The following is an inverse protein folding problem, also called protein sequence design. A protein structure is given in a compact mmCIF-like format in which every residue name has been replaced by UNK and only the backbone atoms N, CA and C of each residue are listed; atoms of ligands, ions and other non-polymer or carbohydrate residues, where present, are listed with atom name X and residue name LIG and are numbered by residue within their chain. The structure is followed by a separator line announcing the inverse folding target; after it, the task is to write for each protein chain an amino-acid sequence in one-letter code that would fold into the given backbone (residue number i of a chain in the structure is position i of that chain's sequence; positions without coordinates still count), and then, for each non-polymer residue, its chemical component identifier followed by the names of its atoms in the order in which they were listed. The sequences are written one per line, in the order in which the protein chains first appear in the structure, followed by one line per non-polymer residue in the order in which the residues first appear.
data_IF_199921880588
#
_entry.id   IF_199921880588
#
_cell.length_a   1.000
_cell.length_b   1.000
_cell.length_c   1.000
_cell.angle_alpha   90.00
_cell.angle_beta   90.00
_cell.angle_gamma   90.00
#
_symmetry.space_group_name_H-M   'P 1'
#
loop_
_entity.id
_entity.type
_entity.pdbx_description
1 polymer ?
#
# COMPACT_ATOMS: atom_id res chain seq x y z
N UNK A 1 14.33 -2.23 -44.89
CA UNK A 1 13.00 -1.55 -45.63
C UNK A 1 11.83 -2.48 -44.97
N UNK A 2 12.02 -3.75 -44.56
CA UNK A 2 10.95 -4.64 -44.36
C UNK A 2 10.34 -4.20 -43.29
N UNK A 3 11.55 -4.23 -42.14
CA UNK A 3 11.31 -3.43 -40.74
C UNK A 3 10.62 -2.28 -40.92
N UNK A 4 10.71 -0.76 -41.40
CA UNK A 4 9.86 -0.21 -41.72
C UNK A 4 8.63 0.17 -42.29
N UNK A 5 8.28 -0.66 -43.59
CA UNK A 5 7.13 -0.93 -44.09
C UNK A 5 6.15 -1.93 -42.81
N UNK A 6 6.47 -2.75 -42.14
CA UNK A 6 5.91 -3.45 -41.05
C UNK A 6 5.53 -2.38 -39.79
N UNK A 7 6.68 -1.41 -39.58
CA UNK A 7 6.20 -0.33 -38.48
C UNK A 7 5.67 0.74 -38.83
N UNK A 8 5.56 1.02 -40.09
CA UNK A 8 4.21 1.63 -40.73
C UNK A 8 3.21 1.16 -40.96
N UNK A 9 3.03 0.06 -41.36
CA UNK A 9 1.70 -0.73 -41.27
C UNK A 9 1.01 -0.55 -39.66
N UNK A 10 2.15 -1.36 -38.85
CA UNK A 10 1.51 -1.36 -37.39
C UNK A 10 1.27 -0.05 -37.19
N UNK A 11 1.89 1.12 -37.10
CA UNK A 11 1.42 2.64 -36.46
C UNK A 11 0.21 2.77 -37.53
N UNK A 12 -0.31 2.63 -38.89
CA UNK A 12 -1.25 2.85 -39.37
C UNK A 12 -2.45 2.14 -38.55
N UNK A 13 -2.55 1.24 -37.87
CA UNK A 13 -3.42 0.35 -37.33
C UNK A 13 -3.35 0.55 -35.53
N UNK A 14 -2.08 0.77 -34.93
CA UNK A 14 -1.82 1.25 -33.41
C UNK A 14 -2.66 2.98 -33.07
N UNK A 15 -2.10 3.67 -33.66
CA UNK A 15 -2.54 5.10 -33.75
C UNK A 15 -4.17 5.51 -33.97
N UNK A 16 -4.63 4.81 -34.69
CA UNK A 16 -6.51 5.11 -34.64
C UNK A 16 -6.92 4.36 -33.48
N UNK A 17 -6.19 3.63 -33.21
CA UNK A 17 -6.82 2.67 -32.54
C UNK A 17 -6.00 3.19 -30.73
N UNK A 18 -5.15 3.88 -30.14
CA UNK A 18 -4.75 4.61 -29.51
C UNK A 18 -5.77 5.71 -29.58
N UNK A 19 -5.82 6.22 -29.96
CA UNK A 19 -6.33 7.86 -30.39
C UNK A 19 -7.91 7.34 -30.03
N UNK A 20 -8.56 6.63 -30.52
CA UNK A 20 -10.15 6.18 -30.22
C UNK A 20 -10.12 5.89 -28.73
N UNK A 21 -9.22 5.08 -28.29
CA UNK A 21 -9.33 4.80 -26.78
C UNK A 21 -9.51 5.77 -26.10
N UNK A 22 -8.10 6.48 -26.32
CA UNK A 22 -7.82 7.71 -25.28
C UNK A 22 -9.31 8.51 -25.97
N UNK A 23 -9.62 8.92 -26.64
CA UNK A 23 -10.73 9.65 -26.74
C UNK A 23 -12.00 9.20 -26.29
N UNK A 24 -12.34 7.41 -26.52
CA UNK A 24 -13.29 7.35 -25.11
C UNK A 24 -12.81 7.37 -24.04
N UNK A 25 -12.03 7.18 -23.16
CA UNK A 25 -11.16 7.41 -21.60
C UNK A 25 -12.00 8.69 -21.40
N UNK A 26 -10.99 9.67 -22.15
CA UNK A 26 -11.52 11.26 -22.02
C UNK A 26 -13.26 11.31 -22.13
N UNK A 27 -14.11 10.70 -22.85
CA UNK A 27 -14.98 11.36 -23.22
C UNK A 27 -16.43 10.40 -22.68
N UNK A 28 -15.44 9.10 -21.26
CA UNK A 28 -16.40 8.23 -21.05
C UNK A 28 -17.33 8.85 -19.91
N UNK A 29 -17.16 9.78 -19.26
CA UNK A 29 -18.43 10.27 -18.63
C UNK A 29 -19.46 11.05 -19.76
N UNK A 30 -19.44 11.24 -20.79
CA UNK A 30 -19.74 11.85 -21.63
C UNK A 30 -20.68 10.57 -22.48
N UNK A 31 -19.78 9.68 -22.67
CA UNK A 31 -20.31 8.06 -23.56
C UNK A 31 -21.82 7.62 -22.39
N UNK A 32 -21.28 7.37 -21.17
CA UNK A 32 -21.94 6.76 -20.17
C UNK A 32 -22.72 7.37 -19.56
N UNK A 33 -23.09 9.14 -19.80
CA UNK A 33 -24.16 9.69 -19.75
C UNK A 33 -23.69 10.20 -18.10
N UNK A 34 -22.56 10.30 -17.56
CA UNK A 34 -22.09 10.54 -16.32
C UNK A 34 -21.58 11.94 -15.70
N UNK A 35 -22.54 12.29 -14.89
CA UNK A 35 -22.66 13.52 -14.28
C UNK A 35 -23.03 13.57 -12.86
N UNK A 36 -22.15 14.59 -12.12
CA UNK A 36 -22.43 15.15 -10.56
C UNK A 36 -23.91 15.47 -10.64
N UNK A 37 -24.57 15.32 -9.85
CA UNK A 37 -25.81 16.02 -9.61
C UNK A 37 -25.52 17.26 -9.48
N UNK A 38 -26.60 18.31 -9.74
CA UNK A 38 -26.28 19.95 -9.21
C UNK A 38 -27.07 19.79 -8.14
N UNK A 39 -25.98 20.87 -6.83
CA UNK A 39 -26.84 21.30 -5.36
C UNK A 39 -28.23 21.40 -5.18
N UNK A 40 -28.89 22.11 -6.68
CA UNK A 40 -30.43 23.01 -6.34
C UNK A 40 -31.01 22.14 -7.06
N UNK A 41 -31.13 21.25 -8.17
CA UNK A 41 -31.95 20.53 -8.61
C UNK A 41 -31.60 19.31 -8.55
N UNK A 42 -33.26 18.59 -8.05
CA UNK A 42 -33.16 17.31 -7.96
C UNK A 42 -33.68 16.78 -9.20
N UNK A 43 -33.48 17.50 -10.37
CA UNK A 43 -33.54 17.05 -11.94
C UNK A 43 -32.36 16.48 -11.79
N UNK A 44 -32.45 14.99 -12.14
CA UNK A 44 -31.36 14.01 -13.04
C UNK A 44 -31.10 14.17 -14.29
N UNK A 45 -31.23 15.40 -14.54
CA UNK A 45 -30.79 16.13 -16.36
C UNK A 45 -29.28 16.07 -16.61
N UNK A 46 -28.86 14.76 -16.90
CA UNK A 46 -27.47 14.68 -17.18
C UNK A 46 -26.99 15.65 -18.14
N UNK A 47 -27.67 16.65 -19.17
CA UNK A 47 -27.41 17.97 -20.00
C UNK A 47 -27.38 19.13 -19.11
N UNK A 48 -28.14 19.10 -18.02
CA UNK A 48 -27.42 20.25 -16.84
C UNK A 48 -26.64 20.01 -16.59
N UNK A 49 -26.40 19.06 -15.54
CA UNK A 49 -25.28 18.64 -14.97
C UNK A 49 -23.66 18.85 -15.96
N UNK A 50 -24.04 17.90 -17.13
CA UNK A 50 -22.88 18.12 -17.54
C UNK A 50 -22.23 19.62 -18.29
N UNK A 51 -23.38 20.10 -18.63
CA UNK A 51 -22.97 21.75 -19.02
C UNK A 51 -22.41 22.85 -17.91
N UNK A 52 -23.05 22.54 -16.78
CA UNK A 52 -22.79 22.89 -15.87
C UNK A 52 -21.12 23.01 -15.60
N UNK A 53 -20.92 22.04 -15.54
CA UNK A 53 -19.30 21.33 -15.53
C UNK A 53 -18.36 21.69 -16.07
N UNK A 54 -18.73 21.93 -17.69
CA UNK A 54 -18.21 22.27 -18.83
C UNK A 54 -18.15 23.67 -18.79
N UNK A 55 -18.83 24.57 -18.41
CA UNK A 55 -19.15 25.81 -17.89
C UNK A 55 -17.86 26.14 -16.90
N UNK A 56 -17.81 25.64 -16.15
CA UNK A 56 -16.63 25.98 -15.26
C UNK A 56 -15.62 25.04 -15.64
N UNK A 57 -15.25 24.55 -16.74
CA UNK A 57 -13.75 24.13 -17.49
C UNK A 57 -13.56 24.67 -18.17
N UNK A 58 -14.53 25.56 -19.05
CA UNK A 58 -14.20 26.64 -20.09
C UNK A 58 -13.56 27.80 -19.75
N UNK A 59 -12.40 28.22 -19.68
CA UNK A 59 -12.49 29.74 -18.99
C UNK A 59 -13.01 30.92 -19.71
N UNK A 60 -13.62 31.16 -19.87
CA UNK A 60 -14.50 32.59 -20.76
C UNK A 60 -13.45 33.76 -20.62
N UNK A 61 -13.56 34.22 -19.51
CA UNK A 61 -13.23 35.47 -18.96
C UNK A 61 -12.25 35.46 -17.97
N UNK A 62 -11.13 34.55 -17.15
CA UNK A 62 -10.57 34.19 -15.86
C UNK A 62 -9.57 35.49 -16.25
N UNK A 63 -9.13 36.39 -15.94
CA UNK A 63 -8.77 37.33 -15.33
C UNK A 63 -7.20 36.65 -14.55
N UNK A 64 -5.94 36.95 -14.81
CA UNK A 64 -4.74 36.14 -13.99
C UNK A 64 -4.76 36.26 -12.92
N UNK A 65 -5.54 35.24 -12.33
CA UNK A 65 -5.93 35.10 -10.64
C UNK A 65 -4.58 35.34 -9.70
N UNK A 66 -4.68 35.97 -8.57
CA UNK A 66 -3.28 35.82 -7.97
C UNK A 66 -3.10 34.39 -7.44
N UNK A 67 -1.77 33.48 -7.08
CA UNK A 67 -1.17 32.51 -6.83
C UNK A 67 -2.59 31.59 -5.61
N UNK A 68 -3.43 30.81 -6.30
CA UNK A 68 -4.32 30.38 -5.12
C UNK A 68 -3.46 29.58 -3.54
N UNK A 69 -3.88 30.76 -2.23
CA UNK A 69 -3.14 30.08 -1.11
C UNK A 69 -2.90 28.37 -1.26
N UNK A 70 -3.68 27.57 -1.29
CA UNK A 70 -3.78 26.39 -1.31
C UNK A 70 -3.90 26.17 -2.68
N UNK A 71 -2.82 25.08 -3.28
CA UNK A 71 -2.68 24.20 -4.45
C UNK A 71 -2.40 22.86 -4.12
N UNK A 72 -3.23 22.05 -4.13
CA UNK A 72 -3.21 20.37 -4.02
C UNK A 72 -2.94 20.06 -5.24
N UNK A 73 -2.05 19.31 -5.08
CA UNK A 73 -1.61 17.66 -6.21
C UNK A 73 -2.35 16.76 -5.39
N UNK A 74 -2.74 16.20 -6.41
CA UNK A 74 -3.73 15.02 -6.28
C UNK A 74 -3.33 13.52 -7.10
N UNK A 75 -2.23 12.73 -6.27
CA UNK A 75 -2.11 11.44 -7.02
C UNK A 75 -2.77 9.88 -6.82
N UNK A 76 -3.88 9.40 -7.43
CA UNK A 76 -4.57 8.57 -7.33
C UNK A 76 -4.14 7.25 -7.66
N UNK A 77 -4.25 6.21 -6.61
CA UNK A 77 -3.76 4.84 -6.90
C UNK A 77 -2.09 4.67 -7.21
N UNK A 78 -1.18 4.96 -6.72
CA UNK A 78 0.45 4.79 -7.63
C UNK A 78 0.56 3.52 -7.75
N UNK A 79 0.06 2.60 -6.93
CA UNK A 79 0.54 1.12 -7.01
C UNK A 79 1.87 1.03 -7.19
N UNK A 80 2.72 0.92 -6.46
CA UNK A 80 4.33 1.05 -6.57
C UNK A 80 4.34 -0.69 -7.08
N UNK A 81 3.51 -1.44 -6.34
CA UNK A 81 3.42 -2.94 -6.69
C UNK A 81 2.07 -3.24 -6.00
N UNK A 82 1.21 -4.43 -6.65
CA UNK A 82 0.92 -5.32 -6.53
C UNK A 82 0.81 -6.42 -5.44
N UNK A 83 0.55 -7.49 -5.86
CA UNK A 83 0.12 -8.42 -4.90
C UNK A 83 1.32 -9.74 -5.10
N UNK A 84 1.81 -9.35 -6.47
CA UNK A 84 3.35 -10.10 -6.48
C UNK A 84 4.33 -9.83 -5.85
N UNK A 85 4.90 -10.30 -5.21
CA UNK A 85 6.38 -10.45 -4.28
C UNK A 85 7.19 -11.20 -5.22
N UNK A 86 8.20 -10.37 -4.52
CA UNK A 86 9.67 -11.22 -5.14
C UNK A 86 9.60 -12.85 -4.31
N UNK A 87 10.15 -13.40 -4.95
CA UNK A 87 10.69 -15.14 -4.43
C UNK A 87 11.25 -14.76 -3.19
N UNK A 88 10.67 -15.49 -2.14
CA UNK A 88 10.87 -15.67 -0.64
C UNK A 88 12.85 -15.37 -0.55
N UNK A 89 13.72 -15.18 0.17
CA UNK A 89 14.91 -15.58 0.37
C UNK A 89 15.21 -16.88 -0.02
N UNK A 90 14.41 -17.71 0.48
CA UNK A 90 15.43 -18.88 0.87
C UNK A 90 14.55 -19.58 -0.82
N UNK A 91 13.58 -19.00 -1.26
CA UNK A 91 13.66 -19.41 -3.05
C UNK A 91 14.64 -18.72 -4.17
N UNK A 92 15.52 -17.54 -3.62
CA UNK A 92 16.61 -17.22 -4.21
C UNK A 92 17.52 -18.27 -5.12
N UNK A 93 18.10 -17.77 -6.15
CA UNK A 93 19.10 -18.81 -6.43
C UNK A 93 20.15 -19.40 -5.77
N UNK A 94 20.77 -18.65 -5.39
CA UNK A 94 22.07 -18.63 -4.04
C UNK A 94 21.70 -19.83 -2.84
N UNK A 95 20.33 -19.58 -2.45
CA UNK A 95 19.85 -20.10 -1.46
C UNK A 95 19.30 -21.47 -1.51
N UNK A 96 18.83 -22.16 -3.47
CA UNK A 96 18.40 -23.43 -3.95
C UNK A 96 19.78 -24.04 -3.97
N UNK A 97 20.91 -23.11 -4.51
CA UNK A 97 22.37 -23.82 -4.84
C UNK A 97 22.73 -24.38 -3.60
N UNK A 98 22.70 -23.78 -2.32
CA UNK A 98 22.77 -24.04 -1.25
C UNK A 98 22.51 -25.46 -0.54
N UNK A 99 21.02 -25.27 -0.69
CA UNK A 99 20.07 -26.30 -0.40
C UNK A 99 20.40 -27.64 -1.05
N UNK A 100 20.61 -27.72 -2.58
CA UNK A 100 21.32 -28.58 -3.39
C UNK A 100 21.97 -29.40 -3.00
N UNK A 101 23.45 -28.36 -2.56
CA UNK A 101 24.63 -28.92 -2.27
C UNK A 101 24.54 -29.95 -0.95
N UNK A 102 23.52 -29.48 0.25
CA UNK A 102 23.57 -30.05 1.44
C UNK A 102 23.02 -31.32 1.06
N UNK A 103 21.56 -31.25 0.12
CA UNK A 103 20.86 -32.65 0.03
C UNK A 103 22.51 -33.50 -0.31
N UNK A 104 23.14 -33.42 -1.48
CA UNK A 104 24.15 -33.91 -2.08
C UNK A 104 25.04 -34.42 -1.01
N UNK A 105 25.48 -33.68 -0.12
CA UNK A 105 26.44 -34.10 1.00
C UNK A 105 25.54 -35.15 1.92
N UNK A 106 24.28 -34.59 2.13
CA UNK A 106 23.86 -35.63 3.08
C UNK A 106 23.63 -37.41 2.15
N UNK A 107 24.12 -37.25 1.20
CA UNK A 107 23.62 -38.06 0.05
C UNK A 107 24.75 -39.28 0.49
N UNK A 108 26.00 -38.53 0.43
CA UNK A 108 27.26 -38.89 -0.02
C UNK A 108 27.69 -40.28 1.24
N UNK A 109 27.15 -39.18 2.52
CA UNK A 109 27.41 -39.99 3.80
C UNK A 109 26.19 -40.52 4.59
N UNK A 110 24.98 -40.69 3.52
CA UNK A 110 23.66 -41.63 3.84
C UNK A 110 23.95 -43.30 4.51
N UNK A 111 23.98 -43.91 5.10
CA UNK A 111 24.28 -45.49 5.17
C UNK A 111 23.33 -46.57 4.21
N UNK A 112 23.88 -46.99 3.10
CA UNK A 112 23.48 -48.28 2.55
C UNK A 112 21.88 -48.81 3.10
N UNK A 113 21.07 -48.04 3.20
CA UNK A 113 20.06 -48.85 3.41
C UNK A 113 18.90 -50.07 2.17
N UNK A 114 18.70 -51.42 2.45
CA UNK A 114 18.64 -51.68 1.32
C UNK A 114 17.19 -51.39 0.41
N UNK A 115 16.93 -51.25 -0.91
CA UNK A 115 16.51 -50.98 -2.17
C UNK A 115 14.82 -50.43 -1.43
N UNK A 116 14.60 -48.89 -1.70
CA UNK A 116 13.28 -48.69 -1.86
C UNK A 116 12.40 -49.18 -2.30
N UNK A 117 11.14 -50.04 -2.03
CA UNK A 117 10.26 -50.83 -3.04
C UNK A 117 9.56 -49.48 -3.87
N UNK A 118 9.42 -49.11 -4.89
CA UNK A 118 8.87 -47.99 -5.94
C UNK A 118 7.57 -48.61 -5.44
N UNK A 119 6.69 -48.03 -4.73
CA UNK A 119 4.96 -48.15 -4.77
C UNK A 119 4.83 -46.41 -5.03
N UNK A 120 4.86 -45.98 -6.59
CA UNK A 120 4.06 -45.04 -7.02
C UNK A 120 2.69 -44.81 -6.31
N UNK A 121 2.72 -43.16 -5.78
CA UNK A 121 1.57 -42.61 -5.71
C UNK A 121 1.81 -41.33 -6.64
N UNK A 122 1.04 -41.13 -7.87
CA UNK A 122 0.99 -40.18 -8.46
C UNK A 122 0.51 -39.05 -8.25
N UNK A 123 1.72 -37.95 -8.36
CA UNK A 123 1.30 -36.57 -8.97
C UNK A 123 1.22 -36.03 -10.23
N UNK A 124 0.60 -36.54 -11.34
CA UNK A 124 0.15 -35.95 -12.53
C UNK A 124 -1.25 -34.98 -12.08
N UNK A 125 -0.39 -33.60 -11.59
CA UNK A 125 -1.53 -32.44 -11.19
C UNK A 125 -0.63 -31.47 -11.07
N UNK A 126 0.00 -31.14 -12.17
CA UNK A 126 1.07 -29.42 -12.23
C UNK A 126 1.15 -28.91 -13.31
N UNK A 127 -0.11 -28.93 -14.92
CA UNK A 127 -0.17 -28.20 -15.70
C UNK A 127 -1.46 -27.72 -15.69
N UNK A 128 -1.75 -26.34 -15.90
CA UNK A 128 -3.33 -25.71 -15.67
C UNK A 128 -3.51 -25.53 -14.26
N UNK A 129 -3.22 -24.31 -13.90
CA UNK A 129 -4.10 -24.10 -12.79
C UNK A 129 -2.90 -22.04 -12.82
N UNK A 130 -3.07 -21.03 -13.30
CA UNK A 130 -2.93 -19.85 -12.94
C UNK A 130 -4.08 -19.88 -11.40
N UNK A 131 -3.83 -19.69 -10.31
CA UNK A 131 -5.08 -18.65 -9.67
C UNK A 131 -4.25 -19.27 -8.06
N UNK A 132 -4.10 -18.30 -7.42
CA UNK A 132 -4.05 -17.48 -5.76
C UNK A 132 -4.00 -19.29 -4.79
N UNK A 133 -2.73 -19.08 -4.52
CA UNK A 133 -2.77 -19.17 -3.02
C UNK A 133 -1.33 -20.07 -1.98
N UNK A 134 -0.96 -19.39 -0.93
CA UNK A 134 -0.29 -20.07 0.77
C UNK A 134 0.75 -21.20 -0.11
N UNK A 135 1.67 -21.20 0.33
CA UNK A 135 2.65 -21.91 1.54
C UNK A 135 3.88 -21.69 2.12
N UNK A 136 3.95 -22.14 3.45
CA UNK A 136 4.75 -21.50 5.04
C UNK A 136 6.29 -21.56 4.55
N UNK A 137 7.29 -21.32 5.85
CA UNK A 137 7.95 -21.62 6.13
C UNK A 137 8.28 -22.12 7.69
N UNK A 138 9.84 -22.98 7.86
CA UNK A 138 9.92 -23.51 9.31
C UNK A 138 10.58 -23.13 9.88
N UNK A 139 9.78 -23.01 11.70
CA UNK A 139 10.91 -22.95 12.71
C UNK A 139 12.35 -22.48 12.91
N UNK A 140 12.74 -21.54 13.46
CA UNK A 140 14.01 -21.72 14.57
C UNK A 140 13.66 -21.31 15.92
N UNK A 141 13.86 -22.18 16.90
CA UNK A 141 13.89 -21.92 18.46
C UNK A 141 14.90 -21.55 18.65
N UNK A 142 14.87 -20.80 19.83
CA UNK A 142 15.98 -20.10 20.99
C UNK A 142 15.86 -20.14 21.71
N UNK A 143 16.50 -20.71 22.56
CA UNK A 143 17.05 -20.36 24.20
C UNK A 143 18.69 -20.30 25.13
N UNK A 144 18.82 -19.98 25.65
CA UNK A 144 19.88 -19.32 26.11
C UNK A 144 20.79 -19.47 27.01
N UNK A 145 22.08 -18.43 27.00
CA UNK A 145 23.14 -18.73 27.94
C UNK A 145 23.01 -19.30 29.44
N UNK A 146 24.28 -19.98 29.61
CA UNK A 146 24.70 -19.46 30.79
C UNK A 146 26.45 -20.11 31.05
N UNK A 147 27.68 -19.01 31.48
CA UNK A 147 28.77 -19.64 31.65
C UNK A 147 29.35 -20.30 32.77
N UNK A 148 30.57 -20.24 33.40
CA UNK A 148 31.49 -21.50 33.28
C UNK A 148 32.17 -21.70 34.60
N UNK A 149 32.45 -22.94 35.45
CA UNK A 149 33.30 -23.20 36.74
C UNK A 149 33.88 -24.42 36.19
N UNK A 150 35.40 -24.12 36.51
CA UNK A 150 36.42 -24.36 36.38
C UNK A 150 37.15 -25.97 37.37
N UNK A 151 37.77 -26.96 36.96
CA UNK A 151 39.01 -27.37 37.82
C UNK A 151 38.54 -28.43 38.77
N UNK A 152 39.39 -29.53 38.69
CA UNK A 152 40.65 -30.43 38.25
C UNK A 152 41.09 -31.94 38.48
N UNK A 153 41.75 -31.87 37.67
CA UNK A 153 42.86 -33.60 37.99
C UNK A 153 42.28 -34.78 38.74
N UNK A 154 42.15 -35.66 38.63
CA UNK A 154 43.11 -37.19 39.46
C UNK A 154 43.34 -38.18 38.25
N UNK A 155 44.91 -38.53 38.21
CA UNK A 155 45.49 -39.07 37.63
C UNK A 155 45.14 -40.65 38.32
N UNK A 156 45.28 -41.60 37.76
CA UNK A 156 45.88 -42.80 37.67
C UNK A 156 45.86 -43.53 36.37
N UNK A 157 47.15 -44.71 36.93
CA UNK A 157 48.15 -45.15 35.85
C UNK A 157 47.68 -47.01 35.59
N UNK A 158 47.73 -47.20 35.06
CA UNK A 158 47.86 -48.86 34.65
C UNK A 158 48.44 -48.91 33.23
N UNK A 159 49.64 -49.45 32.86
CA UNK A 159 50.30 -50.04 31.87
C UNK A 159 49.41 -51.21 31.12
N UNK A 160 49.88 -51.57 29.94
CA UNK A 160 50.55 -52.54 29.34
C UNK A 160 49.63 -52.87 27.73
N UNK A 161 50.13 -52.08 26.67
CA UNK A 161 50.31 -53.00 25.48
C UNK A 161 49.16 -54.31 24.96
N UNK A 162 48.64 -54.10 23.68
CA UNK A 162 49.21 -54.50 22.49
C UNK A 162 48.03 -54.40 21.75
N UNK A 163 48.50 -54.00 20.62
CA UNK A 163 48.12 -54.16 18.99
C UNK A 163 47.17 -54.70 18.53
N UNK A 164 46.21 -53.88 17.62
CA UNK A 164 45.37 -53.74 16.86
C UNK A 164 45.06 -52.55 15.92
N UNK A 165 45.25 -52.24 14.64
CA UNK A 165 45.09 -51.58 13.88
C UNK A 165 43.87 -51.36 13.37
N UNK A 166 42.91 -50.11 14.36
CA UNK A 166 42.02 -49.27 13.83
C UNK A 166 41.85 -48.50 12.76
N UNK A 167 41.99 -49.30 11.32
CA UNK A 167 41.60 -48.28 10.39
C UNK A 167 40.71 -47.40 10.38
N UNK A 168 40.64 -46.00 10.16
CA UNK A 168 39.55 -45.38 9.80
C UNK A 168 38.48 -45.78 9.08
N UNK A 169 37.25 -45.96 9.81
CA UNK A 169 36.02 -46.54 8.52
C UNK A 169 36.40 -45.62 6.98
N UNK A 170 36.80 -45.98 6.27
CA UNK A 170 36.68 -46.13 5.07
C UNK A 170 35.04 -45.98 4.57
N UNK A 171 34.86 -44.26 4.59
CA UNK A 171 33.58 -43.55 4.30
C UNK A 171 33.14 -44.33 2.90
N UNK A 172 32.73 -45.36 3.31
CA UNK A 172 31.70 -46.22 1.96
C UNK A 172 30.71 -45.27 1.54
N UNK A 173 30.83 -44.51 0.25
CA UNK A 173 29.97 -43.27 -0.75
C UNK A 173 29.40 -43.93 -0.83
N UNK A 174 27.86 -43.68 -0.75
CA UNK A 174 26.67 -44.32 -1.38
C UNK A 174 26.27 -43.82 -2.43
N UNK A 175 27.11 -44.52 -3.65
CA UNK A 175 27.05 -43.71 -5.02
C UNK A 175 25.78 -43.71 -5.69
N UNK A 176 24.68 -44.67 -5.75
CA UNK A 176 23.70 -44.43 -6.26
C UNK A 176 22.77 -43.45 -5.69
N UNK A 177 22.57 -43.48 -3.94
CA UNK A 177 22.03 -42.09 -3.80
C UNK A 177 22.33 -40.88 -4.09
N UNK A 178 24.27 -40.75 -4.47
CA UNK A 178 24.36 -39.30 -4.61
C UNK A 178 23.96 -39.33 -5.95
N UNK A 179 24.03 -40.24 -6.80
CA UNK A 179 23.78 -40.01 -8.04
C UNK A 179 22.51 -39.52 -8.29
N UNK A 180 21.20 -39.96 -7.54
CA UNK A 180 19.78 -39.75 -7.56
C UNK A 180 19.93 -38.57 -6.71
N UNK A 181 20.42 -38.15 -5.68
CA UNK A 181 20.39 -36.27 -5.16
C UNK A 181 20.94 -35.25 -6.08
N UNK A 182 22.34 -35.82 -7.13
CA UNK A 182 22.96 -35.06 -8.23
C UNK A 182 21.93 -34.53 -9.51
N UNK A 183 21.26 -36.00 -10.16
CA UNK A 183 19.98 -35.53 -10.74
C UNK A 183 18.71 -35.52 -10.62
N UNK A 184 18.13 -35.20 -9.26
CA UNK A 184 16.91 -34.14 -8.90
C UNK A 184 17.52 -32.88 -8.65
N UNK A 185 18.61 -33.29 -8.48
CA UNK A 185 19.60 -31.48 -8.03
C UNK A 185 19.31 -31.07 -9.37
N UNK A 186 19.92 -31.57 -10.15
CA UNK A 186 20.37 -30.85 -11.64
C UNK A 186 19.05 -30.34 -12.36
N UNK A 187 17.90 -31.05 -12.48
CA UNK A 187 16.69 -31.56 -13.40
C UNK A 187 15.88 -29.91 -11.99
N UNK A 188 15.82 -30.34 -11.18
CA UNK A 188 14.85 -28.96 -9.86
C UNK A 188 15.71 -27.73 -10.57
N UNK A 189 17.12 -27.73 -10.41
CA UNK A 189 18.05 -25.99 -10.91
C UNK A 189 17.59 -25.74 -12.39
N UNK A 190 17.35 -26.62 -13.26
CA UNK A 190 16.63 -26.67 -14.59
C UNK A 190 15.54 -26.13 -14.77
N UNK A 191 14.61 -26.76 -14.14
CA UNK A 191 13.30 -26.91 -14.31
C UNK A 191 12.63 -25.70 -13.81
N UNK A 192 12.94 -25.57 -12.70
CA UNK A 192 12.31 -24.61 -11.90
C UNK A 192 13.32 -23.47 -11.30
N UNK A 193 14.59 -23.87 -10.56
CA UNK A 193 15.08 -22.29 -9.86
C UNK A 193 15.81 -21.61 -11.14
N UNK A 194 16.23 -22.31 -12.03
CA UNK A 194 16.42 -20.84 -13.27
C UNK A 194 15.45 -20.48 -14.01
N UNK A 195 14.40 -20.82 -14.59
CA UNK A 195 13.30 -19.98 -14.83
C UNK A 195 12.70 -18.84 -13.96
N UNK A 196 12.28 -19.70 -12.71
CA UNK A 196 12.31 -18.67 -11.58
C UNK A 196 12.63 -17.74 -11.39
N UNK A 197 14.01 -18.16 -11.43
CA UNK A 197 15.20 -17.14 -10.60
C UNK A 197 15.38 -15.57 -12.52
N UNK A 198 15.19 -16.32 -13.15
CA UNK A 198 15.14 -15.28 -14.61
C UNK A 198 13.59 -14.46 -14.58
N UNK A 199 12.42 -14.75 -14.38
CA UNK A 199 11.21 -14.36 -13.92
C UNK A 199 11.31 -13.06 -12.67
N UNK A 200 12.18 -13.46 -11.90
CA UNK A 200 12.69 -12.62 -10.63
C UNK A 200 13.39 -11.42 -11.07
N UNK A 201 14.15 -11.53 -11.82
CA UNK A 201 14.96 -10.54 -12.26
C UNK A 201 14.77 -10.10 -13.57
N UNK A 202 13.25 -10.67 -14.26
CA UNK A 202 12.69 -9.44 -15.05
C UNK A 202 11.48 -8.91 -14.25
N UNK A 203 11.02 -9.03 -13.12
CA UNK A 203 10.39 -8.50 -12.26
C UNK A 203 11.01 -7.76 -11.28
N UNK A 204 12.28 -7.83 -11.01
CA UNK A 204 13.06 -6.62 -10.68
C UNK A 204 13.69 -5.39 -11.13
N UNK A 205 13.75 -5.52 -12.76
CA UNK A 205 13.44 -4.79 -14.12
C UNK A 205 12.18 -4.05 -14.17
N UNK A 206 11.32 -4.81 -14.01
CA UNK A 206 9.94 -3.80 -13.79
C UNK A 206 9.52 -2.92 -13.31
N UNK A 207 9.88 -3.31 -11.66
CA UNK A 207 9.86 -2.87 -10.47
C UNK A 207 10.42 -1.68 -10.54
N UNK A 208 11.86 -1.49 -10.92
CA UNK A 208 12.87 -0.66 -11.11
C UNK A 208 12.01 0.39 -11.77
N UNK A 209 11.73 -0.23 -13.19
CA UNK A 209 11.12 0.78 -14.24
C UNK A 209 10.13 1.35 -13.68
N UNK A 210 9.14 1.13 -12.82
CA UNK A 210 7.70 1.40 -12.12
C UNK A 210 8.70 2.74 -11.23
N UNK A 211 9.19 2.36 -10.32
CA UNK A 211 9.62 3.17 -9.25
C UNK A 211 10.34 4.69 -9.85
N UNK A 212 10.45 4.55 -11.43
CA UNK A 212 11.13 5.73 -11.87
C UNK A 212 10.33 6.26 -13.26
N UNK A 213 8.92 5.45 -13.49
CA UNK A 213 8.11 6.19 -14.33
C UNK A 213 7.02 6.74 -13.04
N UNK A 214 6.90 6.83 -12.08
CA UNK A 214 5.69 6.96 -10.99
C UNK A 214 6.58 8.50 -10.70
N UNK A 215 7.66 8.03 -10.16
CA UNK A 215 8.90 9.11 -9.74
C UNK A 215 9.02 10.41 -11.09
N UNK A 216 8.64 9.61 -12.46
CA UNK A 216 8.61 10.81 -13.35
C UNK A 216 7.28 11.00 -13.65
N UNK A 217 5.86 10.76 -13.41
CA UNK A 217 4.57 11.34 -13.03
C UNK A 217 4.88 12.42 -12.43
N UNK A 218 5.02 12.07 -10.60
CA UNK A 218 5.41 13.17 -9.54
C UNK A 218 6.41 14.42 -10.11
N UNK A 219 7.37 14.28 -10.27
CA UNK A 219 8.15 15.76 -10.65
C UNK A 219 8.15 16.29 -11.28
N UNK A 220 7.65 15.69 -12.97
CA UNK A 220 6.88 16.60 -13.54
C UNK A 220 5.95 17.58 -13.29
N UNK A 221 4.77 16.38 -12.66
CA UNK A 221 3.27 17.92 -12.67
C UNK A 221 4.23 18.31 -11.14
N UNK A 222 4.52 17.93 -10.56
CA UNK A 222 5.20 18.88 -8.89
C UNK A 222 5.77 19.84 -9.61
N UNK A 223 6.78 19.98 -10.63
CA UNK A 223 7.74 20.84 -11.20
C UNK A 223 6.42 21.96 -12.25
N UNK A 224 5.96 21.24 -12.83
CA UNK A 224 4.33 22.44 -13.98
C UNK A 224 3.54 22.78 -13.10
N UNK A 225 2.61 21.91 -11.61
CA UNK A 225 2.07 22.78 -11.37
C UNK A 225 2.12 23.57 -9.57
N UNK A 226 3.25 23.48 -9.34
CA UNK A 226 4.15 24.37 -8.41
C UNK A 226 3.25 24.17 -7.14
N UNK A 227 2.50 23.04 -6.72
CA UNK A 227 1.82 22.78 -5.48
C UNK A 227 1.89 23.30 -4.25
N UNK A 228 1.33 23.90 -3.44
CA UNK A 228 1.44 23.63 -1.70
C UNK A 228 1.73 22.87 -1.14
N UNK A 229 0.47 21.46 -1.57
CA UNK A 229 0.25 20.46 -1.07
C UNK A 229 0.38 19.04 -1.86
N UNK A 230 0.93 18.21 -1.57
CA UNK A 230 0.70 16.73 -2.09
C UNK A 230 -0.04 15.90 -1.72
N UNK A 231 -0.79 15.31 -1.73
CA UNK A 231 -1.98 13.71 -1.29
C UNK A 231 -1.64 12.36 -2.15
N UNK A 232 -1.41 11.74 -1.94
CA UNK A 232 -1.98 10.43 -2.74
C UNK A 232 -2.69 9.66 -1.82
N UNK A 233 -3.43 9.10 -2.73
CA UNK A 233 -5.04 8.85 -2.20
C UNK A 233 -5.06 6.90 -2.28
N UNK A 234 -4.49 6.78 -1.12
CA UNK A 234 -3.92 5.21 -1.11
C UNK A 234 -3.48 4.39 -1.90
N UNK A 235 -3.51 3.11 -2.02
CA UNK A 235 -2.70 1.65 -2.51
C UNK A 235 -1.42 2.52 -2.98
N UNK A 236 -0.48 2.92 -1.52
CA UNK A 236 0.56 3.28 -1.56
C UNK A 236 1.47 1.85 -2.03
N UNK A 237 1.18 0.92 -1.83
CA UNK A 237 2.06 -0.36 -1.80
C UNK A 237 1.05 -1.65 -1.24
N UNK A 238 1.27 -2.88 -2.04
CA UNK A 238 0.53 -3.80 -1.45
C UNK A 238 1.23 -4.11 -0.17
N UNK A 239 0.56 -4.25 1.07
CA UNK A 239 1.09 -4.66 1.91
C UNK A 239 0.23 -5.74 2.66
N UNK A 240 -1.02 -5.84 2.17
CA UNK A 240 -1.55 -7.38 2.11
C UNK A 240 -0.75 -8.36 1.80
N UNK A 241 -0.84 -9.42 2.35
CA UNK A 241 0.36 -11.04 2.26
C UNK A 241 1.77 -10.53 2.01
N UNK A 242 2.26 -9.45 2.71
CA UNK A 242 3.60 -9.70 2.08
C UNK A 242 4.57 -9.68 3.73
N UNK A 243 5.79 -10.21 3.74
CA UNK A 243 6.27 -9.89 5.10
C UNK A 243 6.55 -8.63 5.45
N UNK A 244 7.14 -8.27 6.73
CA UNK A 244 7.34 -6.89 7.33
C UNK A 244 9.03 -6.04 7.20
N UNK A 245 9.45 -7.38 6.11
CA UNK A 245 11.27 -6.92 5.37
C UNK A 245 10.96 -6.67 3.94
N UNK A 246 9.91 -7.42 3.34
CA UNK A 246 9.31 -6.61 1.67
C UNK A 246 8.71 -5.77 2.13
N UNK A 247 7.55 -5.25 2.81
CA UNK A 247 6.88 -3.84 3.29
C UNK A 247 8.21 -2.51 3.64
N UNK A 248 9.11 -2.92 3.95
CA UNK A 248 10.10 -1.77 4.65
C UNK A 248 10.66 -1.45 3.64
N UNK A 249 11.32 -2.62 2.89
CA UNK A 249 11.79 -2.25 0.84
C UNK A 249 11.02 -1.76 0.30
N UNK A 250 9.58 -1.81 -0.08
CA UNK A 250 8.87 -1.26 -0.46
C UNK A 250 8.33 0.38 -0.16
N UNK A 251 8.71 0.55 1.35
CA UNK A 251 8.46 1.77 2.12
C UNK A 251 9.32 2.89 1.93
N UNK A 252 10.81 2.15 1.65
CA UNK A 252 12.30 2.72 1.57
C UNK A 252 12.09 3.42 -0.12
N UNK A 253 11.76 2.31 -1.39
CA UNK A 253 11.57 2.60 -2.33
C UNK A 253 10.78 3.63 -2.84
N UNK A 254 9.50 4.08 -2.08
CA UNK A 254 8.51 5.11 -2.23
C UNK A 254 9.18 6.53 -1.75
N UNK A 255 9.82 6.41 -0.60
CA UNK A 255 10.64 7.84 -0.43
C UNK A 255 11.57 7.75 -0.90
N UNK A 256 12.32 7.37 -1.20
CA UNK A 256 13.82 7.83 -1.81
C UNK A 256 14.05 7.13 -3.03
N UNK A 257 12.50 6.80 -3.84
CA UNK A 257 13.04 6.90 -5.33
C UNK A 257 11.98 7.33 -5.62
N UNK A 258 10.39 7.20 -5.52
CA UNK A 258 9.73 7.49 -6.42
C UNK A 258 8.91 9.49 -5.50
N UNK A 259 9.02 9.44 -4.46
CA UNK A 259 9.11 10.71 -3.11
C UNK A 259 10.17 11.07 -2.92
N UNK A 260 11.11 11.16 -3.59
CA UNK A 260 12.39 11.78 -3.35
C UNK A 260 12.44 12.95 -3.12
N UNK A 261 12.79 13.05 -1.47
CA UNK A 261 12.69 14.32 -0.54
C UNK A 261 11.27 14.82 -0.41
N UNK A 262 10.56 14.04 -0.22
CA UNK A 262 9.16 14.30 0.46
C UNK A 262 9.41 13.85 1.81
N UNK A 263 8.75 14.28 2.77
CA UNK A 263 8.73 14.38 4.36
C UNK A 263 7.20 13.64 4.51
N UNK A 264 6.65 13.04 5.28
CA UNK A 264 6.08 12.43 5.97
C UNK A 264 4.73 13.89 6.08
N UNK A 265 3.35 13.98 5.78
CA UNK A 265 2.39 14.66 5.69
C UNK A 265 1.90 14.77 7.00
N UNK A 266 2.06 14.16 8.37
CA UNK A 266 1.59 14.21 9.25
C UNK A 266 2.67 14.17 10.29
N UNK A 267 3.72 15.20 9.87
CA UNK A 267 4.96 15.18 10.91
C UNK A 267 4.79 16.34 11.66
N UNK A 268 3.92 17.41 11.74
CA UNK A 268 3.32 18.12 12.40
C UNK A 268 2.86 17.76 14.18
N UNK A 269 2.01 16.63 13.36
CA UNK A 269 0.98 15.91 14.35
C UNK A 269 2.33 15.62 15.96
N UNK A 270 2.01 16.58 17.14
CA UNK A 270 2.94 16.04 18.61
C UNK A 270 3.08 14.57 18.29
N UNK A 271 4.28 14.04 18.47
CA UNK A 271 3.86 12.30 18.99
C UNK A 271 3.26 12.64 20.69
N UNK A 272 2.84 11.67 21.03
CA UNK A 272 2.16 11.66 22.55
C UNK A 272 3.49 11.89 23.74
N UNK A 273 4.69 11.28 22.70
CA UNK A 273 6.23 12.06 23.92
C UNK A 273 6.53 13.47 23.56
N UNK A 274 6.13 13.91 22.61
CA UNK A 274 6.67 15.37 22.28
C UNK A 274 5.65 16.22 22.71
N UNK A 275 6.25 17.31 23.77
CA UNK A 275 5.39 18.47 23.92
C UNK A 275 5.10 19.51 23.31
N UNK A 276 6.04 19.52 22.34
CA UNK A 276 6.46 20.79 21.26
C UNK A 276 5.07 21.21 20.62
N UNK A 277 4.17 22.25 20.32
CA UNK A 277 3.39 22.78 19.42
C UNK A 277 3.55 22.73 18.41
N UNK A 278 3.00 22.89 17.20
CA UNK A 278 3.75 22.92 15.77
C UNK A 278 3.85 24.52 15.79
N UNK A 279 4.60 25.01 15.40
CA UNK A 279 5.20 26.48 15.17
C UNK A 279 3.60 26.88 14.21
N UNK A 280 3.33 28.02 14.75
CA UNK A 280 2.29 29.00 14.39
C UNK A 280 2.26 28.98 12.58
N UNK A 281 3.46 29.32 12.37
CA UNK A 281 3.92 30.30 11.59
C UNK A 281 3.88 29.30 10.32
N UNK A 282 4.14 28.15 10.60
CA UNK A 282 4.00 26.53 9.49
C UNK A 282 2.62 26.57 8.49
N UNK A 283 1.24 26.94 9.45
CA UNK A 283 0.46 26.59 9.12
C UNK A 283 -0.49 28.04 8.65
N UNK A 284 0.13 28.67 8.35
CA UNK A 284 -0.42 30.04 7.51
C UNK A 284 -0.29 30.18 5.99
N UNK A 285 -1.28 30.24 5.48
CA UNK A 285 -1.13 29.81 4.14
C UNK A 285 -0.88 31.17 3.52
N UNK A 286 -0.24 31.84 2.57
CA UNK A 286 0.48 33.24 1.82
C UNK A 286 0.18 33.03 0.45
N UNK A 287 -0.56 34.08 -0.47
CA UNK A 287 -0.81 34.02 -1.67
C UNK A 287 0.60 33.65 -2.83
N UNK A 288 1.12 32.93 -2.59
CA UNK A 288 2.70 33.05 -3.32
C UNK A 288 2.95 31.10 -3.93
N UNK A 289 4.08 31.71 -5.35
CA UNK A 289 4.50 30.52 -5.91
C UNK A 289 5.50 29.87 -4.97
N UNK A 290 6.07 30.65 -4.09
CA UNK A 290 7.46 30.26 -3.19
C UNK A 290 7.18 29.19 -2.64
N UNK A 291 8.30 28.28 -2.06
CA UNK A 291 7.66 27.08 -1.79
C UNK A 291 7.69 26.92 0.35
N UNK A 292 7.07 26.39 0.76
CA UNK A 292 6.21 26.56 2.01
C UNK A 292 7.05 24.88 2.35
N UNK A 293 7.01 25.18 3.26
CA UNK A 293 7.36 23.82 4.67
C UNK A 293 6.72 23.11 3.99
N UNK A 294 5.58 22.86 3.57
CA UNK A 294 4.35 22.17 3.18
C UNK A 294 4.46 21.68 1.47
N UNK A 295 5.53 22.04 0.77
CA UNK A 295 5.61 22.04 -0.81
C UNK A 295 6.10 20.80 -0.93
N UNK A 296 6.91 19.68 0.19
CA UNK A 296 7.47 18.86 -0.44
C UNK A 296 7.01 17.53 0.86
N UNK A 297 5.33 17.94 1.85
CA UNK A 297 4.74 17.28 2.85
C UNK A 297 3.58 16.34 1.58
N UNK A 298 3.72 14.92 1.72
CA UNK A 298 2.99 14.15 1.25
C UNK A 298 2.06 13.47 2.14
N UNK A 299 0.68 13.52 1.88
CA UNK A 299 -0.41 13.52 2.67
C UNK A 299 -0.57 12.17 2.52
N UNK A 300 -0.45 10.95 3.00
CA UNK A 300 -0.58 9.76 2.46
C UNK A 300 -1.88 9.47 2.99
N UNK A 301 -3.13 9.32 2.15
CA UNK A 301 -4.31 8.42 2.35
C UNK A 301 -4.12 6.92 2.53
N UNK A 302 -4.76 6.27 3.15
CA UNK A 302 -4.44 4.88 3.39
C UNK A 302 -5.60 4.03 2.92
N UNK A 303 -5.38 3.18 1.69
CA UNK A 303 -6.17 2.48 0.76
C UNK A 303 -6.10 0.81 1.04
N UNK A 304 -7.08 0.02 0.64
CA UNK A 304 -7.76 -1.59 0.76
C UNK A 304 -6.36 -1.88 0.73
N UNK A 305 -5.60 -1.73 -0.48
CA UNK A 305 -4.28 -2.76 -0.52
C UNK A 305 -3.27 -2.38 0.54
N UNK A 306 -3.24 -1.40 1.65
CA UNK A 306 -2.49 -1.23 2.54
C UNK A 306 -2.55 -1.46 4.01
N UNK A 307 -4.13 -1.57 4.08
CA UNK A 307 -4.68 -1.93 5.23
C UNK A 307 -5.57 -3.32 5.40
N UNK A 308 -6.01 -3.02 4.41
CA UNK A 308 -7.55 -4.24 4.11
C UNK A 308 -8.72 -3.32 4.05
N UNK A 309 -9.80 -4.32 4.24
CA UNK A 309 -11.44 -3.66 4.68
C UNK A 309 -11.24 -3.94 6.09
N UNK A 310 -12.88 -3.73 6.31
CA UNK A 310 -13.25 -3.60 7.92
C UNK A 310 -12.99 -5.48 8.29
N UNK A 311 -13.60 -6.06 7.53
CA UNK A 311 -13.03 -7.65 7.80
C UNK A 311 -12.03 -8.38 7.49
N UNK A 312 -10.72 -7.62 7.41
CA UNK A 312 -9.95 -8.13 7.57
C UNK A 312 -8.67 -7.40 7.97
N UNK A 313 -9.36 -6.03 8.37
CA UNK A 313 -8.13 -4.49 8.42
C UNK A 313 -7.51 -5.41 9.92
N UNK A 314 -5.88 -4.94 10.08
CA UNK A 314 -5.25 -5.39 11.32
C UNK A 314 -4.60 -4.55 12.04
N UNK A 315 -4.02 -4.27 13.26
CA UNK A 315 -3.42 -3.66 14.03
C UNK A 315 -2.22 -3.72 13.11
N UNK A 316 -1.24 -3.91 13.20
CA UNK A 316 0.12 -4.65 12.89
C UNK A 316 0.32 -4.17 11.23
N UNK A 317 -0.97 -4.02 10.52
CA UNK A 317 -1.02 -4.01 9.32
C UNK A 317 -1.17 -2.18 9.41
N UNK A 318 -2.04 -1.33 9.93
CA UNK A 318 -2.18 -0.24 10.65
C UNK A 318 -0.94 0.64 11.03
N UNK A 319 -0.03 -0.25 12.05
CA UNK A 319 0.93 0.24 12.63
C UNK A 319 1.96 0.56 12.16
N UNK A 320 1.92 -0.39 11.18
CA UNK A 320 3.54 -0.73 9.82
C UNK A 320 2.66 0.52 8.77
N UNK A 321 1.66 0.73 8.48
CA UNK A 321 1.59 1.83 7.68
C UNK A 321 1.71 3.34 8.03
N UNK A 322 1.60 3.29 9.35
CA UNK A 322 1.70 4.86 10.03
C UNK A 322 3.19 4.78 10.57
N UNK A 323 3.94 4.02 10.68
CA UNK A 323 5.34 4.17 11.03
C UNK A 323 6.04 4.53 9.59
N UNK A 324 5.45 4.17 8.71
CA UNK A 324 6.27 4.29 7.48
C UNK A 324 5.74 5.50 6.50
N UNK A 325 4.42 5.78 6.38
CA UNK A 325 3.35 6.59 5.27
C UNK A 325 3.06 7.83 5.98
N UNK A 326 2.44 7.46 7.25
CA UNK A 326 2.04 8.80 7.93
C UNK A 326 0.50 7.96 8.83
N UNK A 327 0.30 8.94 10.50
CA UNK A 327 -1.56 8.09 10.60
C UNK A 327 -2.24 8.06 9.72
N UNK A 328 -3.45 7.07 9.96
CA UNK A 328 -4.39 6.35 9.20
C UNK A 328 -5.50 7.81 9.27
N UNK A 329 -5.71 8.51 10.71
CA UNK A 329 -6.33 9.56 11.18
C UNK A 329 -6.34 10.95 11.42
N UNK A 330 -6.10 11.83 10.99
CA UNK A 330 -5.71 12.83 11.41
C UNK A 330 -6.05 13.99 10.92
N UNK A 331 -6.30 15.67 11.35
CA UNK A 331 -6.75 16.52 10.44
C UNK A 331 -6.05 17.78 11.14
N UNK A 332 -5.62 18.94 10.09
CA UNK A 332 -5.36 20.44 10.68
C UNK A 332 -6.00 21.44 9.87
N UNK A 333 -5.74 22.32 10.32
CA UNK A 333 -6.63 24.20 10.13
C UNK A 333 -5.16 25.06 10.18
N UNK A 334 -5.18 24.99 8.45
CA UNK A 334 -4.36 26.07 7.99
C UNK A 334 -5.56 27.57 8.20
N UNK A 335 -5.11 28.41 8.14
CA UNK A 335 -5.93 30.05 8.48
C UNK A 335 -4.73 30.95 6.70
N UNK A 336 -5.86 31.44 6.45
CA UNK A 336 -5.12 32.87 5.20
C UNK A 336 -4.60 33.81 6.24
N UNK A 337 -3.44 33.76 6.06
CA UNK A 337 -2.43 35.16 6.36
C UNK A 337 -2.97 36.87 5.87
N UNK A 338 -4.02 37.49 6.09
CA UNK A 338 -3.88 38.70 5.20
C UNK A 338 -3.39 39.33 6.23
N UNK A 339 -2.67 40.02 5.37
CA UNK A 339 -1.63 41.55 5.48
C UNK A 339 -2.52 42.71 5.21
N UNK A 340 -3.31 43.24 6.17
CA UNK A 340 -3.96 44.42 5.45
C UNK A 340 -2.82 45.60 5.48
N UNK A 341 -2.72 46.19 4.35
CA UNK A 341 -2.34 46.76 3.57
C UNK A 341 -2.71 48.23 3.95
N UNK A 342 -4.09 48.46 4.70
CA UNK A 342 -4.91 48.76 5.09
C UNK A 342 -4.86 49.64 6.14
N UNK A 343 -3.95 50.56 6.87
CA UNK A 343 -3.95 51.32 7.82
C UNK A 343 -4.86 52.22 8.54
N UNK A 344 -6.09 51.90 8.92
CA UNK A 344 -7.28 53.02 9.34
C UNK A 344 -8.49 51.31 9.64
N UNK A 345 -8.81 51.05 10.46
CA UNK A 345 -9.44 49.87 11.40
C UNK A 345 -9.49 50.40 12.28
N UNK A 346 -10.63 50.61 13.22
CA UNK A 346 -10.50 50.64 14.72
C UNK A 346 -10.60 49.53 15.44
N UNK A 347 -9.90 49.61 16.21
CA UNK A 347 -9.40 47.91 17.22
C UNK A 347 -10.89 47.57 17.83
N UNK A 348 -12.13 46.98 16.91
CA UNK A 348 -13.44 46.10 17.34
C UNK A 348 -14.20 45.52 16.84
N UNK A 349 -13.59 44.33 17.13
CA UNK A 349 -13.92 42.74 16.08
C UNK A 349 -12.94 42.28 15.12
N UNK A 350 -12.02 41.06 16.17
CA UNK A 350 -10.79 40.37 15.89
C UNK A 350 -12.02 39.67 14.86
N UNK A 351 -11.93 40.12 13.55
CA UNK A 351 -12.33 38.96 12.51
C UNK A 351 -11.26 38.17 11.90
N UNK A 352 -11.92 36.81 12.64
CA UNK A 352 -10.82 35.26 12.28
C UNK A 352 -10.75 35.52 10.60
N UNK A 353 -9.44 34.61 10.84
CA UNK A 353 -9.40 34.61 9.62
C UNK A 353 -9.58 33.54 8.52
N UNK A 354 -10.51 33.39 7.46
CA UNK A 354 -10.77 32.41 6.68
C UNK A 354 -9.69 31.01 7.04
N UNK A 355 -10.13 29.72 6.94
CA UNK A 355 -9.73 28.80 7.38
C UNK A 355 -9.78 27.84 6.81
N UNK A 356 -8.69 26.52 6.44
CA UNK A 356 -8.93 24.91 5.64
C UNK A 356 -8.69 23.88 6.51
N UNK A 357 -9.77 23.50 6.70
CA UNK A 357 -9.75 22.41 7.69
C UNK A 357 -9.54 20.78 6.75
N UNK A 358 -8.42 20.44 6.83
CA UNK A 358 -7.83 19.04 6.10
C UNK A 358 -8.13 18.22 6.91
N UNK A 359 -9.10 17.10 6.55
CA UNK A 359 -9.10 15.95 7.59
C UNK A 359 -8.68 14.86 6.46
N UNK A 360 -8.07 13.96 7.08
CA UNK A 360 -7.42 12.78 6.73
C UNK A 360 -8.47 11.32 7.21
N UNK A 361 -9.42 10.63 6.77
CA UNK A 361 -10.03 10.25 7.68
C UNK A 361 -9.78 8.64 6.98
N UNK A 362 -9.39 7.43 7.47
CA UNK A 362 -9.59 6.21 7.23
C UNK A 362 -10.82 5.39 7.01
N UNK A 363 -11.68 5.62 5.42
CA UNK A 363 -13.21 5.19 5.79
C UNK A 363 -13.03 3.62 6.09
N UNK A 364 -11.90 2.85 5.98
CA UNK A 364 -11.95 1.44 5.36
C UNK A 364 -12.69 0.60 6.54
N UNK A 365 -12.35 0.89 7.57
CA UNK A 365 -12.69 0.26 8.81
C UNK A 365 -14.10 1.06 9.81
N UNK A 366 -14.87 1.76 8.80
CA UNK A 366 -16.05 2.12 9.74
C UNK A 366 -17.26 1.38 9.33
N UNK A 367 -17.12 0.71 7.86
CA UNK A 367 -18.45 -0.31 7.52
C UNK A 367 -18.29 -1.46 8.36
N UNK A 368 -19.09 -2.30 8.07
CA UNK A 368 -19.28 -3.31 9.01
C UNK A 368 -19.31 -4.87 8.16
N UNK A 369 -19.49 -6.31 8.50
CA UNK A 369 -19.01 -6.90 9.77
C UNK A 369 -17.28 -6.69 10.11
N UNK A 370 -17.05 -5.97 11.25
CA UNK A 370 -15.31 -6.02 11.10
C UNK A 370 -14.68 -6.75 11.69
N UNK A 371 -13.35 -7.22 11.07
CA UNK A 371 -12.29 -8.24 12.01
C UNK A 371 -12.35 -7.79 13.45
N UNK A 372 -11.61 -6.46 13.89
CA UNK A 372 -11.07 -5.91 14.89
C UNK A 372 -12.41 -4.80 15.51
N UNK A 373 -13.21 -5.02 16.72
CA UNK A 373 -13.83 -3.85 16.90
C UNK A 373 -13.28 -3.19 17.69
N UNK A 374 -12.01 -3.10 18.31
CA UNK A 374 -11.28 -1.80 18.63
C UNK A 374 -10.58 -1.35 17.29
N UNK A 375 -9.92 -1.58 16.30
CA UNK A 375 -10.24 -0.69 15.33
C UNK A 375 -10.81 0.28 14.77
N UNK A 376 -12.47 -0.65 14.25
CA UNK A 376 -13.56 0.02 14.35
C UNK A 376 -13.56 0.86 15.75
N UNK A 377 -13.75 0.22 16.51
CA UNK A 377 -14.52 1.72 18.09
C UNK A 377 -13.19 3.41 18.03
N UNK A 378 -11.59 2.55 17.84
CA UNK A 378 -11.05 4.02 17.59
C UNK A 378 -11.07 4.32 16.50
N UNK A 379 -12.03 4.23 15.20
CA UNK A 379 -12.16 5.00 14.23
C UNK A 379 -13.42 6.11 14.06
N UNK A 380 -14.53 5.14 14.85
CA UNK A 380 -15.54 5.90 15.43
C UNK A 380 -15.21 7.18 16.24
N UNK A 381 -14.25 6.66 17.58
CA UNK A 381 -13.74 7.72 18.38
C UNK A 381 -13.22 8.85 17.80
N UNK A 382 -12.14 9.12 16.76
CA UNK A 382 -11.81 9.91 15.82
C UNK A 382 -12.86 10.88 15.46
N UNK A 383 -13.83 9.98 14.44
CA UNK A 383 -15.11 10.40 13.61
C UNK A 383 -15.85 11.46 14.89
N UNK A 384 -15.97 10.53 16.00
CA UNK A 384 -16.89 11.71 17.00
C UNK A 384 -16.23 12.77 17.07
N UNK A 385 -14.85 12.55 17.89
CA UNK A 385 -14.34 13.59 18.65
C UNK A 385 -13.89 14.73 17.32
N UNK A 386 -13.87 14.59 16.08
CA UNK A 386 -13.97 15.26 15.05
C UNK A 386 -15.07 16.40 15.02
N UNK A 387 -16.24 15.83 15.00
CA UNK A 387 -17.76 15.76 14.75
C UNK A 387 -17.95 17.34 16.50
N UNK A 388 -17.66 16.55 17.51
CA UNK A 388 -18.17 17.30 18.70
C UNK A 388 -17.03 18.37 19.00
N UNK A 389 -16.00 18.31 18.99
CA UNK A 389 -14.74 19.07 18.92
C UNK A 389 -14.06 19.97 18.03
N UNK A 390 -13.93 19.61 17.10
CA UNK A 390 -12.71 20.31 15.76
C UNK A 390 -13.84 20.90 15.14
N UNK A 391 -14.62 19.97 14.43
CA UNK A 391 -15.55 20.82 13.38
C UNK A 391 -15.85 22.30 13.54
N UNK A 392 -15.96 22.74 13.02
CA UNK A 392 -16.67 24.41 13.03
C UNK A 392 -18.04 24.18 12.97
N UNK A 393 -19.01 25.32 13.38
CA UNK A 393 -20.32 25.10 13.09
C UNK A 393 -20.82 25.63 11.63
N UNK A 394 -21.99 24.77 11.49
CA UNK A 394 -22.39 25.10 10.22
C UNK A 394 -22.88 26.20 9.17
N UNK A 395 -22.90 27.36 10.43
CA UNK A 395 -23.25 28.75 9.86
C UNK A 395 -21.95 29.66 9.70
N UNK A 396 -20.28 28.58 10.60
CA UNK A 396 -18.97 29.31 9.64
C UNK A 396 -18.94 28.94 8.26
N UNK A 397 -19.11 30.36 8.04
CA UNK A 397 -19.03 30.30 6.46
C UNK A 397 -17.14 30.85 5.92
N UNK A 398 -16.77 30.67 7.07
CA UNK A 398 -15.52 31.03 6.69
C UNK A 398 -14.29 29.86 6.87
N UNK A 399 -14.55 28.57 7.42
CA UNK A 399 -14.07 27.17 7.17
C UNK A 399 -14.27 26.58 5.82
N UNK A 400 -13.39 26.03 5.26
CA UNK A 400 -13.75 25.46 3.98
C UNK A 400 -13.06 23.92 4.74
N UNK A 401 -13.85 22.95 4.96
CA UNK A 401 -13.62 21.16 5.07
C UNK A 401 -13.04 20.81 3.71
N UNK A 402 -11.65 20.26 3.62
CA UNK A 402 -11.42 18.92 2.65
C UNK A 402 -11.40 17.91 2.94
N UNK A 403 -12.29 16.65 2.87
CA UNK A 403 -12.16 15.53 3.50
C UNK A 403 -11.38 14.99 1.88
N UNK A 404 -10.05 13.79 2.51
CA UNK A 404 -9.27 13.02 2.02
C UNK A 404 -9.72 12.11 2.75
N UNK A 405 -10.24 10.89 1.49
CA UNK A 405 -10.53 9.61 2.22
C UNK A 405 -10.34 8.77 0.68
N UNK A 406 -9.95 7.30 0.98
CA UNK A 406 -9.96 6.69 -0.25
C UNK A 406 -10.91 5.89 -0.66
N UNK A 407 -12.26 5.60 0.10
CA UNK A 407 -13.40 4.80 -0.34
C UNK A 407 -14.28 6.44 -0.65
N UNK A 408 -14.95 6.18 -1.63
CA UNK A 408 -15.65 7.02 -2.56
C UNK A 408 -16.98 6.93 -1.22
N UNK A 409 -18.11 7.76 -1.15
CA UNK A 409 -19.15 8.43 -0.47
C UNK A 409 -20.07 7.50 -1.31
N UNK A 410 -21.40 7.06 -0.45
CA UNK A 410 -22.27 6.14 -1.14
C UNK A 410 -22.39 7.24 -1.92
N UNK A 411 -23.38 6.38 -2.96
CA UNK A 411 -23.42 6.98 -4.31
C UNK A 411 -24.77 5.82 -4.51
N UNK A 412 -26.18 6.86 -4.93
CA UNK A 412 -27.76 5.49 -5.43
C UNK A 412 -26.88 4.93 -6.66
N UNK A 413 -27.69 3.61 -6.73
CA UNK A 413 -27.67 2.94 -8.19
C UNK A 413 -28.34 4.10 -9.29
N UNK A 414 -28.01 3.03 -10.37
CA UNK A 414 -28.43 4.66 -11.25
C UNK A 414 -27.69 5.69 -11.88
N UNK A 415 -26.92 6.24 -10.56
CA UNK A 415 -25.70 7.26 -11.04
C UNK A 415 -24.53 7.08 -11.25
N UNK A 416 -24.39 7.21 -12.99
CA UNK A 416 -23.10 6.59 -13.10
C UNK A 416 -23.53 5.39 -13.39
N UNK A 417 -22.17 4.53 -13.91
CA UNK A 417 -22.13 2.80 -14.00
C UNK A 417 -22.26 2.29 -12.73
N UNK A 418 -21.04 2.32 -12.02
CA UNK A 418 -20.77 1.36 -10.72
C UNK A 418 -22.19 1.47 -9.90
N UNK A 419 -22.84 0.95 -9.63
CA UNK A 419 -23.74 0.48 -8.21
C UNK A 419 -22.91 0.32 -6.72
N UNK A 420 -23.07 0.84 -6.05
CA UNK A 420 -22.78 0.49 -4.55
C UNK A 420 -22.25 -0.86 -4.50
N UNK A 421 -21.19 -1.66 -3.97
CA UNK A 421 -21.20 -3.43 -3.93
C UNK A 421 -20.30 -3.15 -2.61
N UNK A 422 -20.42 -4.45 -1.87
CA UNK A 422 -20.29 -5.14 -1.04
C UNK A 422 -20.30 -6.45 -0.79
N UNK A 423 -18.86 -7.25 -0.49
CA UNK A 423 -18.43 -8.44 -0.59
C UNK A 423 -18.13 -9.23 0.49
N UNK A 424 -17.86 -10.30 1.05
CA UNK A 424 -18.04 -11.05 2.40
C UNK A 424 -17.09 -12.07 2.14
N UNK A 425 -16.78 -12.44 2.94
CA UNK A 425 -16.13 -13.52 2.91
C UNK A 425 -16.95 -15.26 3.54
N UNK A 426 -16.79 -15.77 1.83
CA UNK A 426 -17.80 -17.10 2.63
C UNK A 426 -17.17 -18.17 3.36
N UNK A 427 -15.92 -17.95 3.75
CA UNK A 427 -15.62 -18.99 4.81
C UNK A 427 -13.95 -18.46 5.74
N UNK A 428 -13.95 -19.07 6.77
CA UNK A 428 -13.10 -18.28 7.47
C UNK A 428 -11.18 -18.27 6.85
N UNK A 429 -10.49 -18.31 7.55
CA UNK A 429 -8.90 -18.07 7.07
C UNK A 429 -8.72 -19.52 7.47
N UNK A 430 -8.55 -20.84 6.79
CA UNK A 430 -8.30 -22.16 7.42
C UNK A 430 -6.79 -22.26 7.42
N UNK A 431 -5.84 -21.26 6.70
CA UNK A 431 -4.56 -21.45 6.24
C UNK A 431 -3.88 -20.95 7.76
N UNK A 432 -4.49 -20.90 9.07
CA UNK A 432 -4.29 -19.61 10.38
C UNK A 432 -2.94 -21.06 10.78
N UNK A 433 -1.96 -21.19 10.16
CA UNK A 433 -0.47 -21.43 10.52
C UNK A 433 -0.05 -20.55 11.64
N UNK A 434 -0.22 -19.25 11.21
CA UNK A 434 -0.47 -18.40 12.75
C UNK A 434 -1.51 -18.55 13.25
N UNK A 435 -1.67 -18.28 14.74
CA UNK A 435 -2.86 -18.69 16.08
C UNK A 435 -3.92 -17.64 15.84
N UNK A 436 -4.19 -16.79 14.72
CA UNK A 436 -5.15 -15.49 14.43
C UNK A 436 -5.22 -15.93 13.26
N UNK A 437 -6.50 -16.09 12.22
CA UNK A 437 -7.43 -15.95 11.38
C UNK A 437 -7.54 -14.42 10.81
N UNK A 438 -6.73 -14.95 9.62
CA UNK A 438 -6.12 -13.59 8.54
C UNK A 438 -7.78 -12.65 8.26
N UNK A 439 -8.79 -13.40 7.97
CA UNK A 439 -10.29 -12.73 8.24
C UNK A 439 -11.11 -14.10 9.00
N UNK A 440 -12.33 -13.59 8.65
CA UNK A 440 -13.75 -14.51 9.18
C UNK A 440 -14.57 -14.57 8.51
N UNK A 441 -15.41 -15.33 8.19
CA UNK A 441 -16.69 -15.75 7.81
C UNK A 441 -18.10 -14.68 7.86
N UNK A 442 -18.40 -14.10 6.82
CA UNK A 442 -19.32 -12.61 6.78
C UNK A 442 -18.59 -11.86 7.25
N UNK A 443 -17.09 -11.67 7.33
CA UNK A 443 -16.26 -10.37 7.71
C UNK A 443 -16.32 -9.44 5.90
N UNK A 444 -16.42 -8.21 6.07
CA UNK A 444 -16.28 -7.13 4.91
C UNK A 444 -15.33 -7.62 4.66
N UNK A 445 -15.08 -7.86 2.71
CA UNK A 445 -14.23 -7.98 1.88
C UNK A 445 -13.69 -7.41 1.57
N UNK A 446 -14.83 -6.82 0.85
CA UNK A 446 -14.27 -5.67 -0.59
C UNK A 446 -15.48 -5.06 -0.58
N UNK A 447 -15.60 -3.26 -0.81
CA UNK A 447 -16.19 -2.71 -1.00
C UNK A 447 -16.14 -1.69 -2.35
N UNK A 448 -17.01 -1.37 -3.20
CA UNK A 448 -16.65 0.28 -3.58
C UNK A 448 -16.76 1.44 -3.24
N UNK A 449 -17.69 1.64 -2.62
CA UNK A 449 -18.75 2.62 -1.67
C UNK A 449 -18.47 2.70 -0.16
N UNK A 450 -18.67 3.69 0.17
CA UNK A 450 -19.01 3.33 1.57
C UNK A 450 -20.29 3.08 2.28
N UNK A 451 -21.05 2.62 2.92
CA UNK A 451 -22.33 2.38 2.98
C UNK A 451 -23.29 3.53 3.29
N UNK A 452 -24.72 3.85 2.45
CA UNK A 452 -25.14 4.89 3.05
C UNK A 452 -25.39 5.26 4.68
N UNK A 453 -25.46 4.75 5.34
CA UNK A 453 -25.17 4.95 7.08
C UNK A 453 -24.13 5.63 7.32
N UNK A 454 -22.57 4.90 6.73
CA UNK A 454 -21.38 5.71 6.81
C UNK A 454 -21.19 6.92 6.30
N UNK A 455 -21.51 6.92 4.79
CA UNK A 455 -21.50 8.26 4.00
C UNK A 455 -22.42 9.11 5.13
N UNK A 456 -23.73 9.10 4.89
CA UNK A 456 -24.65 9.88 5.26
C UNK A 456 -24.64 10.27 7.05
N UNK A 457 -24.90 9.67 8.09
CA UNK A 457 -24.42 10.15 8.96
C UNK A 457 -23.17 9.94 9.85
N UNK A 458 -22.33 8.97 9.68
CA UNK A 458 -21.09 9.74 9.52
C UNK A 458 -20.41 10.93 9.35
N UNK A 459 -20.22 10.64 7.83
CA UNK A 459 -19.60 12.18 6.98
C UNK A 459 -20.48 13.20 7.18
N UNK A 460 -21.42 13.09 6.16
CA UNK A 460 -22.11 14.06 5.55
C UNK A 460 -22.64 15.12 6.58
N UNK A 461 -23.73 14.30 7.30
CA UNK A 461 -24.55 15.07 8.53
C UNK A 461 -23.70 15.32 9.41
N UNK A 462 -22.50 14.34 9.75
CA UNK A 462 -21.53 14.79 10.89
C UNK A 462 -20.58 16.02 10.68
N UNK A 463 -20.39 16.39 8.82
CA UNK A 463 -19.62 17.29 8.99
C UNK A 463 -20.57 18.94 8.43
N UNK A 464 -21.78 18.18 8.28
CA UNK A 464 -22.87 19.16 8.00
C UNK A 464 -23.82 19.73 9.33
N UNK A 465 -23.66 19.08 10.58
CA UNK A 465 -24.26 19.39 11.82
C UNK A 465 -23.70 20.50 13.02
N UNK A 466 -23.84 21.77 12.92
CA UNK A 466 -23.85 22.25 14.44
C UNK A 466 -25.22 23.21 13.93
N UNK A 467 -26.47 22.32 13.91
CA UNK A 467 -27.41 23.73 14.03
C UNK A 467 -28.56 22.51 15.22
#
# INVERSE_FOLDING_TARGET
MFLQFLFCRLLVLLVPLAVTSSLYLYLYPVVHGCAFPLPHDDSHSFSDAFLATLQQHIPIDAEPAPAAPLRLLVLADPQLEGDSSLPKPESELSARLRHHWGEIRAALTAPRSSPLNSTSTTAAAAAAAESDTSESPSSETSSPDSEPTTNPDNTTTTTTNNTLSERAPLLKLNLPATQQAITTALQTLLQTDLPRSLKAARKRLDLLGNDYYLAHIYRTLHWWTQPTHVTVLGDLIGSQWVSDEEFQRRGTRYWERVFKGGVRGDSFVPSPLSSSSPDDNTLALNPTTQPSAWTNRILNIVGNHDIGYAGDARASRISRFESTFGLVNWDVKFWLNITTSSSSAPETNELQPPRIHIINLNSLTLDTPAYSPDIQTASYEYLNTLITERLAPVTDRRTFTLLLTHLPLHKREGVCVDAPLFRFFEEDDIDAQEEEKRWFQGGLREQNHLSEWVSGNGVLEGFRRQG
#
